data_IF_423148811917
#
_entry.id   IF_423148811917
#
_cell.length_a   1.000
_cell.length_b   1.000
_cell.length_c   1.000
_cell.angle_alpha   90.00
_cell.angle_beta   90.00
_cell.angle_gamma   90.00
#
_symmetry.space_group_name_H-M   'P 1'
#
loop_
_entity.id
_entity.type
_entity.pdbx_description
1 polymer ?
#
# COMPACT_ATOMS: atom_id res chain seq x y z
N UNK A 1 -1.47 -10.20 31.54
CA UNK A 1 -1.32 -8.70 32.42
C UNK A 1 -0.45 -8.17 31.27
N UNK A 2 -0.83 -6.72 31.36
CA UNK A 2 -0.05 -6.52 30.69
C UNK A 2 1.16 -4.54 31.15
N UNK A 3 1.90 -4.40 30.71
CA UNK A 3 2.79 -3.24 31.81
C UNK A 3 2.56 -2.13 30.56
N UNK A 4 2.22 -0.97 31.60
CA UNK A 4 2.11 0.22 31.01
C UNK A 4 3.26 1.27 31.37
N UNK A 5 4.07 1.73 30.58
CA UNK A 5 4.40 3.29 30.84
C UNK A 5 3.92 4.43 30.48
N UNK A 6 4.20 5.39 32.32
CA UNK A 6 3.85 6.28 32.39
C UNK A 6 4.49 8.12 32.39
N UNK A 7 4.41 8.57 31.95
CA UNK A 7 4.93 10.24 32.01
C UNK A 7 3.98 10.92 32.64
N UNK A 8 4.56 11.82 33.94
CA UNK A 8 3.96 13.02 34.09
C UNK A 8 4.21 14.41 33.28
N UNK A 9 3.05 14.69 32.99
CA UNK A 9 3.05 16.30 32.46
C UNK A 9 3.74 17.25 33.11
N UNK A 10 3.80 17.27 34.31
CA UNK A 10 3.88 18.59 35.48
C UNK A 10 5.16 18.37 35.50
N UNK A 11 5.89 17.34 36.19
CA UNK A 11 7.39 17.40 36.60
C UNK A 11 8.75 16.52 35.55
N UNK A 12 7.82 15.62 34.52
CA UNK A 12 8.66 14.77 33.46
C UNK A 12 8.70 13.48 34.16
N UNK A 13 8.27 12.96 35.30
CA UNK A 13 8.79 12.28 35.77
C UNK A 13 8.12 10.51 35.16
N UNK A 14 9.00 10.31 34.69
CA UNK A 14 8.61 8.54 33.97
C UNK A 14 8.14 7.28 35.07
N UNK A 15 7.18 6.37 35.10
CA UNK A 15 6.78 5.37 35.50
C UNK A 15 7.15 4.55 34.36
N UNK A 16 7.97 3.44 34.92
CA UNK A 16 8.40 2.20 33.89
C UNK A 16 7.52 0.43 34.23
N UNK A 17 7.10 -0.29 33.49
CA UNK A 17 6.47 -1.69 34.05
C UNK A 17 5.45 -1.57 34.84
N UNK A 18 4.56 -0.33 34.49
CA UNK A 18 3.89 -0.80 35.67
C UNK A 18 2.58 -1.92 35.26
N UNK A 19 2.28 -2.81 36.10
CA UNK A 19 1.47 -3.85 36.11
C UNK A 19 -0.22 -3.38 35.90
N UNK A 20 -0.66 -3.37 34.89
CA UNK A 20 -2.13 -2.77 35.23
C UNK A 20 -2.81 -3.86 34.65
N UNK A 21 -4.46 -4.07 34.67
CA UNK A 21 -5.11 -4.67 33.81
C UNK A 21 -5.66 -3.88 32.53
N UNK A 22 -6.27 -4.30 31.30
CA UNK A 22 -6.16 -3.78 30.53
C UNK A 22 -7.81 -2.69 30.58
N UNK A 23 -8.76 -3.97 31.73
CA UNK A 23 -9.73 -2.82 32.02
C UNK A 23 -10.00 -2.03 33.13
N UNK A 24 -8.49 -1.69 33.67
CA UNK A 24 -8.52 -0.97 34.91
C UNK A 24 -8.41 0.40 34.27
N UNK A 25 -9.03 1.92 34.87
CA UNK A 25 -8.99 3.40 34.88
C UNK A 25 -7.71 3.45 34.59
N UNK A 26 -6.86 4.20 34.14
CA UNK A 26 -5.43 5.10 33.65
C UNK A 26 -5.32 5.57 35.40
N UNK A 27 -4.11 5.80 35.69
CA UNK A 27 -3.40 5.90 36.59
C UNK A 27 -3.44 7.95 36.81
N UNK A 28 -3.31 8.65 37.38
CA UNK A 28 -3.75 9.72 36.97
C UNK A 28 -2.46 10.57 38.37
N UNK A 29 -2.48 10.43 39.41
CA UNK A 29 -1.41 10.95 40.26
C UNK A 29 -0.03 10.61 40.20
N UNK A 30 0.32 11.92 40.05
CA UNK A 30 1.79 11.59 40.37
C UNK A 30 2.87 11.48 41.51
N UNK A 31 3.05 10.50 41.78
CA UNK A 31 4.04 9.81 43.45
C UNK A 31 5.19 10.97 43.85
N UNK A 32 5.71 11.42 42.24
CA UNK A 32 6.62 12.70 42.80
C UNK A 32 6.22 14.22 43.16
N UNK A 33 5.26 14.21 42.66
CA UNK A 33 4.96 15.95 42.55
C UNK A 33 3.40 15.73 43.03
N UNK A 34 2.76 15.18 43.59
CA UNK A 34 1.43 14.90 43.89
C UNK A 34 0.23 15.50 42.85
N UNK A 35 0.65 15.93 41.48
CA UNK A 35 -0.50 16.00 40.83
C UNK A 35 -1.00 14.83 40.09
N UNK A 36 -2.50 15.38 39.76
CA UNK A 36 -3.19 14.46 38.57
C UNK A 36 -2.61 14.53 37.46
N UNK A 37 -0.97 14.67 37.18
CA UNK A 37 -1.02 14.82 35.49
C UNK A 37 -0.19 13.62 34.22
N UNK A 38 -0.34 12.12 35.64
CA UNK A 38 -0.04 11.37 35.05
C UNK A 38 -0.79 10.94 33.71
N UNK A 39 -0.30 10.19 32.63
CA UNK A 39 -0.02 10.28 31.39
C UNK A 39 -0.19 8.58 30.75
N UNK A 40 -0.82 7.82 30.25
CA UNK A 40 -0.24 6.60 29.87
C UNK A 40 0.52 6.65 28.76
N UNK A 41 1.78 6.31 28.46
CA UNK A 41 2.45 6.02 26.90
C UNK A 41 2.32 4.98 26.39
N UNK A 42 1.74 5.24 25.45
CA UNK A 42 1.46 3.76 24.38
C UNK A 42 2.16 3.71 23.75
N UNK A 43 3.28 2.80 23.82
CA UNK A 43 4.37 2.06 23.06
C UNK A 43 4.01 1.26 22.31
N UNK A 44 4.25 1.63 20.94
CA UNK A 44 4.62 0.29 20.08
C UNK A 44 3.44 0.89 18.65
N UNK A 45 4.30 0.84 17.67
CA UNK A 45 3.45 0.74 16.24
C UNK A 45 2.46 0.18 16.34
N UNK A 46 1.11 0.48 16.20
CA UNK A 46 0.36 -0.18 16.08
C UNK A 46 0.25 -0.46 14.77
N UNK A 47 0.04 -1.94 14.20
CA UNK A 47 0.14 -2.22 12.90
C UNK A 47 -1.32 -1.31 12.61
N UNK A 48 -1.38 -0.37 11.19
CA UNK A 48 -2.54 -0.03 10.87
C UNK A 48 -2.96 -1.20 10.11
N UNK A 49 -4.07 -1.60 9.76
CA UNK A 49 -4.56 -2.50 8.90
C UNK A 49 -5.84 -1.40 8.42
N UNK A 50 -5.59 -1.30 7.01
CA UNK A 50 -6.68 -0.82 6.50
C UNK A 50 -8.13 -2.07 6.19
N UNK A 51 -9.00 -1.70 6.72
CA UNK A 51 -10.44 -2.55 7.27
C UNK A 51 -11.37 -2.71 5.89
N UNK A 52 -11.33 -1.12 5.11
CA UNK A 52 -11.73 -1.07 3.78
C UNK A 52 -11.23 -1.11 2.00
N UNK A 53 -11.00 -1.79 1.13
CA UNK A 53 -10.19 -1.87 0.42
C UNK A 53 -10.59 -0.26 -0.76
N UNK A 54 -10.17 0.22 -0.22
CA UNK A 54 -10.24 1.49 -1.32
C UNK A 54 -9.13 1.64 -2.56
N UNK A 55 -8.52 1.12 -2.80
CA UNK A 55 -7.95 0.89 -4.02
C UNK A 55 -6.90 -1.03 -4.85
N UNK A 56 -6.76 -0.58 -5.68
CA UNK A 56 -6.75 -1.75 -6.26
C UNK A 56 -5.63 -2.75 -5.99
N UNK A 57 -4.35 -2.15 -5.43
CA UNK A 57 -3.27 -2.55 -4.76
C UNK A 57 -3.67 -3.15 -3.77
N UNK A 58 -4.51 -3.01 -2.71
CA UNK A 58 -4.94 -3.40 -1.34
C UNK A 58 -6.08 -4.38 -1.84
N UNK A 59 -6.64 -4.71 -2.79
CA UNK A 59 -7.37 -5.76 -3.17
C UNK A 59 -6.67 -6.93 -4.09
N UNK A 60 -5.84 -6.30 -4.44
CA UNK A 60 -4.67 -7.80 -4.98
C UNK A 60 -4.02 -8.16 -3.99
N UNK A 61 -3.01 -7.31 -2.62
CA UNK A 61 -2.62 -7.51 -1.56
C UNK A 61 -3.69 -8.94 -0.83
N UNK A 62 -5.00 -8.53 -0.53
CA UNK A 62 -5.88 -9.48 0.10
C UNK A 62 -5.70 -10.43 -0.32
N UNK A 63 -6.03 -10.50 -2.07
CA UNK A 63 -6.34 -11.71 -2.96
C UNK A 63 -5.08 -12.45 -2.52
N UNK A 64 -3.74 -12.09 -2.68
CA UNK A 64 -2.96 -12.60 -2.50
C UNK A 64 -1.95 -13.03 -1.36
N UNK A 65 -2.79 -12.12 -0.29
CA UNK A 65 -2.35 -12.46 1.41
C UNK A 65 -2.15 -14.25 1.97
N UNK A 66 -2.79 -15.16 1.25
CA UNK A 66 -2.31 -16.29 1.60
C UNK A 66 -1.74 -17.53 0.44
N UNK A 67 -1.08 -16.61 -0.73
CA UNK A 67 -0.87 -17.32 -2.12
C UNK A 67 0.69 -17.32 -1.87
N UNK A 68 1.06 -18.69 -1.54
CA UNK A 68 2.39 -19.61 -1.50
C UNK A 68 2.83 -18.35 -2.84
N UNK A 69 4.33 -17.87 -2.69
CA UNK A 69 5.05 -17.29 -4.04
C UNK A 69 5.22 -18.00 -5.20
N UNK A 70 5.61 -19.48 -5.25
CA UNK A 70 5.34 -20.36 -6.52
C UNK A 70 3.49 -19.92 -7.06
N UNK A 71 2.77 -20.07 -6.34
CA UNK A 71 1.56 -19.64 -6.88
C UNK A 71 1.37 -18.61 -7.55
N UNK A 72 1.51 -17.62 -7.10
CA UNK A 72 1.59 -15.92 -7.95
C UNK A 72 2.64 -16.10 -8.56
N UNK A 73 3.58 -16.34 -8.85
CA UNK A 73 4.37 -16.69 -10.34
C UNK A 73 3.64 -17.70 -11.06
N UNK A 74 2.87 -18.38 -10.77
CA UNK A 74 2.16 -19.14 -12.01
C UNK A 74 0.92 -18.69 -12.27
N UNK A 75 0.35 -18.02 -11.95
CA UNK A 75 -1.18 -17.23 -12.35
C UNK A 75 -0.59 -15.91 -12.95
N UNK A 76 0.73 -15.04 -12.33
CA UNK A 76 1.64 -14.04 -13.51
C UNK A 76 1.83 -14.64 -15.13
N UNK A 77 2.29 -15.88 -14.67
CA UNK A 77 2.56 -16.98 -16.23
C UNK A 77 1.67 -16.56 -16.69
N UNK A 78 0.41 -17.36 -16.01
CA UNK A 78 -0.87 -17.70 -17.06
C UNK A 78 -1.40 -16.59 -17.67
N UNK A 79 -1.04 -15.51 -16.47
CA UNK A 79 -2.14 -14.22 -16.98
C UNK A 79 -0.78 -13.40 -18.59
N UNK A 80 0.58 -13.60 -18.43
CA UNK A 80 1.12 -12.87 -19.42
C UNK A 80 0.95 -14.23 -20.74
N UNK A 81 0.91 -15.47 -20.93
CA UNK A 81 -0.31 -16.28 -21.38
C UNK A 81 -1.06 -15.85 -22.53
N UNK A 82 -2.24 -15.87 -21.91
CA UNK A 82 -3.65 -14.99 -22.06
C UNK A 82 -3.55 -13.91 -22.72
N UNK A 83 -2.91 -13.09 -22.50
CA UNK A 83 -3.03 -11.46 -23.18
C UNK A 83 -2.71 -11.79 -25.04
N UNK A 84 -3.46 -10.96 -25.77
CA UNK A 84 -3.30 -11.43 -27.10
C UNK A 84 -1.91 -11.02 -27.40
N UNK A 85 -1.42 -11.85 -28.29
CA UNK A 85 0.23 -11.56 -28.85
C UNK A 85 -0.44 -9.95 -29.37
N UNK A 86 0.85 -8.88 -29.13
CA UNK A 86 0.54 -7.43 -29.72
C UNK A 86 0.24 -7.62 -31.07
N UNK A 87 -0.24 -8.50 -32.18
CA UNK A 87 -0.36 -8.71 -33.53
C UNK A 87 -1.68 -9.10 -33.73
N UNK A 88 -2.10 -9.57 -33.11
CA UNK A 88 -3.54 -9.53 -32.75
C UNK A 88 -4.68 -8.72 -32.28
N UNK A 89 -4.41 -7.72 -31.54
CA UNK A 89 -5.00 -6.55 -31.03
C UNK A 89 -5.84 -6.23 -32.46
N UNK A 90 -7.13 -5.27 -32.30
CA UNK A 90 -7.94 -4.88 -33.60
C UNK A 90 -7.21 -3.64 -34.51
N UNK A 91 -6.71 -2.74 -33.88
CA UNK A 91 -5.70 -1.70 -33.72
C UNK A 91 -4.57 -1.97 -34.82
N UNK A 92 -3.67 -3.12 -34.37
CA UNK A 92 -2.59 -3.59 -35.49
C UNK A 92 -3.38 -4.21 -36.57
N UNK A 93 -4.23 -5.37 -36.54
CA UNK A 93 -4.98 -5.86 -37.65
C UNK A 93 -4.91 -5.22 -38.36
N UNK A 94 -5.35 -3.66 -38.67
CA UNK A 94 -5.79 -2.61 -39.35
C UNK A 94 -4.42 -1.79 -39.80
N UNK A 95 -3.66 -1.52 -38.79
CA UNK A 95 -2.48 -0.65 -38.85
C UNK A 95 -1.88 -1.15 -40.16
N UNK A 96 -1.67 -0.30 -41.17
CA UNK A 96 -0.40 -0.63 -42.14
C UNK A 96 1.01 0.02 -41.63
N UNK A 97 1.49 0.40 -40.96
CA UNK A 97 2.57 1.08 -40.11
C UNK A 97 3.49 0.15 -38.56
N UNK A 98 4.40 -0.53 -38.98
CA UNK A 98 4.83 -1.29 -37.26
C UNK A 98 5.58 0.08 -36.49
N UNK A 99 5.27 -0.16 -35.40
CA UNK A 99 5.70 0.47 -34.04
C UNK A 99 7.26 0.96 -34.48
N UNK A 100 8.26 0.35 -35.09
CA UNK A 100 9.58 0.60 -35.51
C UNK A 100 9.48 1.71 -36.70
N UNK A 101 7.79 1.62 -37.50
CA UNK A 101 8.69 2.68 -38.78
C UNK A 101 7.39 3.94 -38.54
N UNK A 102 6.79 3.64 -37.48
CA UNK A 102 6.17 5.22 -36.83
C UNK A 102 7.18 5.90 -35.82
N UNK A 103 8.04 5.37 -35.06
CA UNK A 103 9.32 6.00 -34.39
C UNK A 103 10.45 6.72 -35.04
N UNK A 104 9.68 6.21 -36.24
CA UNK A 104 11.17 6.92 -37.50
C UNK A 104 10.64 8.03 -38.21
N UNK A 105 9.14 8.23 -37.66
CA UNK A 105 8.32 9.15 -38.59
C UNK A 105 9.06 10.46 -37.97
N UNK A 106 8.59 11.90 -38.50
CA UNK A 106 8.72 13.15 -37.47
C UNK A 106 7.47 13.50 -37.06
N UNK A 107 6.97 14.21 -36.14
CA UNK A 107 6.14 14.63 -36.02
C UNK A 107 5.02 14.93 -36.86
N UNK A 108 5.10 15.46 -37.91
CA UNK A 108 4.01 15.49 -38.90
C UNK A 108 4.13 14.65 -40.19
N UNK A 109 4.39 13.42 -39.92
CA UNK A 109 4.50 12.48 -40.61
C UNK A 109 3.52 11.81 -39.79
N UNK A 110 3.96 11.65 -37.96
CA UNK A 110 2.79 10.82 -37.14
C UNK A 110 1.20 11.31 -37.04
N UNK A 111 1.37 12.62 -37.33
CA UNK A 111 0.04 13.08 -37.70
C UNK A 111 -0.59 12.76 -39.13
N UNK A 112 0.02 12.76 -40.26
CA UNK A 112 -0.55 12.87 -41.37
C UNK A 112 -0.80 11.07 -41.38
N UNK A 113 -0.28 10.61 -40.74
CA UNK A 113 -0.24 8.90 -40.46
C UNK A 113 -1.60 8.68 -39.98
N UNK A 114 -2.23 9.47 -38.92
CA UNK A 114 -3.05 9.47 -37.73
C UNK A 114 -4.17 9.69 -39.00
N UNK A 115 -4.55 11.12 -39.90
CA UNK A 115 -5.41 11.31 -40.20
C UNK A 115 -5.42 10.52 -41.66
N UNK A 116 -4.48 10.29 -42.35
CA UNK A 116 -5.03 9.57 -43.47
C UNK A 116 -4.24 8.12 -44.15
N UNK A 117 -3.96 7.53 -42.80
CA UNK A 117 -3.72 6.30 -42.59
C UNK A 117 -2.74 5.71 -44.12
N UNK A 118 -1.75 6.67 -43.96
CA UNK A 118 -0.73 6.55 -45.38
C UNK A 118 0.87 6.36 -44.88
N UNK A 119 1.79 5.74 -44.89
CA UNK A 119 3.31 5.71 -44.20
C UNK A 119 4.15 6.79 -45.14
#
# INVERSE_FOLDING_TARGET
>A
MINYDYICKSCGHELKDVLQSIKDDPLTLCEKCGEHSLSRVIFGGRAAFVENISTIGQLADKNTRGMGSYQKSELEAKAKESKPKASETIYRKHAKATKGEINKMSEQQKQNYILRGKK
#
